data_IF_583730493365
#
_entry.id   IF_583730493365
#
_cell.length_a   1.000
_cell.length_b   1.000
_cell.length_c   1.000
_cell.angle_alpha   90.00
_cell.angle_beta   90.00
_cell.angle_gamma   90.00
#
_symmetry.space_group_name_H-M   'P 1'
#
loop_
_entity.id
_entity.type
_entity.pdbx_description
1 polymer ?
#
# COMPACT_ATOMS: atom_id res chain seq x y z
N UNK A 1 -6.81 20.52 19.53
CA UNK A 1 -6.22 19.51 19.97
C UNK A 1 -4.84 18.63 19.51
N UNK A 2 -4.10 19.05 19.27
CA UNK A 2 -2.69 19.21 19.63
C UNK A 2 -2.00 19.71 21.27
N UNK A 3 -0.68 18.89 21.62
CA UNK A 3 0.06 19.24 22.53
C UNK A 3 0.03 18.44 24.41
N UNK A 4 -0.88 17.63 24.11
CA UNK A 4 -0.79 17.10 25.55
C UNK A 4 -0.54 15.57 25.83
N UNK A 5 -0.66 15.26 24.68
CA UNK A 5 -0.04 13.65 24.40
C UNK A 5 1.17 13.12 23.86
N UNK A 6 1.75 14.26 23.31
CA UNK A 6 3.43 13.96 22.32
C UNK A 6 4.86 14.08 23.52
N UNK A 7 4.22 13.82 25.04
CA UNK A 7 5.58 13.50 25.75
C UNK A 7 6.53 12.87 25.51
N UNK A 8 7.43 12.69 24.74
CA UNK A 8 8.80 11.83 24.98
C UNK A 8 8.71 10.50 23.83
N UNK A 9 7.46 10.43 23.05
CA UNK A 9 7.96 9.57 21.96
C UNK A 9 8.15 9.65 20.41
N UNK A 10 8.05 10.66 20.22
CA UNK A 10 8.68 11.19 19.09
C UNK A 10 9.74 12.33 19.29
N UNK A 11 10.84 12.41 18.41
CA UNK A 11 11.64 13.75 17.92
C UNK A 11 10.88 14.91 17.30
N UNK A 12 11.03 16.14 17.57
CA UNK A 12 10.04 17.08 16.58
C UNK A 12 10.51 16.53 15.06
N UNK A 13 11.71 15.72 14.76
CA UNK A 13 11.75 15.52 12.92
C UNK A 13 10.95 14.14 12.44
N UNK A 14 10.71 13.36 13.76
CA UNK A 14 9.91 12.23 13.34
C UNK A 14 8.30 12.69 13.45
N UNK A 15 8.14 13.59 13.98
CA UNK A 15 6.77 14.07 14.18
C UNK A 15 6.34 14.70 12.84
N UNK A 16 7.09 15.61 12.45
CA UNK A 16 7.30 16.05 11.03
C UNK A 16 6.65 15.22 10.27
N UNK A 17 7.75 13.89 10.23
CA UNK A 17 7.90 13.20 9.22
C UNK A 17 6.50 12.15 9.19
N UNK A 18 6.21 12.12 10.39
CA UNK A 18 4.50 11.54 10.27
C UNK A 18 3.63 12.36 9.49
N UNK A 19 3.40 13.76 10.48
CA UNK A 19 2.62 14.66 9.83
C UNK A 19 2.74 14.47 8.21
N UNK A 20 3.98 14.20 7.98
CA UNK A 20 3.80 14.81 6.37
C UNK A 20 3.87 13.38 4.99
N UNK A 21 3.68 12.22 6.10
CA UNK A 21 3.38 10.29 5.69
C UNK A 21 1.67 10.84 5.63
N UNK A 22 1.12 11.17 6.94
CA UNK A 22 -0.37 11.55 6.86
C UNK A 22 -1.36 12.20 5.87
N UNK A 23 -0.75 13.46 5.17
CA UNK A 23 -1.53 14.32 4.70
C UNK A 23 -1.19 13.59 3.52
N UNK A 24 -0.12 12.95 2.87
CA UNK A 24 -0.32 12.41 1.77
C UNK A 24 -1.34 11.15 1.31
N UNK A 25 -1.60 10.70 2.44
CA UNK A 25 -2.93 9.84 2.61
C UNK A 25 -4.09 10.54 2.24
N UNK A 26 -4.06 11.55 3.11
CA UNK A 26 -5.45 12.33 2.32
C UNK A 26 -5.36 13.57 1.54
N UNK A 27 -4.40 13.22 0.72
CA UNK A 27 -4.05 13.81 -0.36
C UNK A 27 -4.15 13.14 -1.40
N UNK A 28 -4.63 11.50 -0.65
CA UNK A 28 -4.62 10.55 -2.10
C UNK A 28 -6.02 10.78 -2.84
N UNK A 29 -6.58 10.55 -3.80
CA UNK A 29 -7.39 10.68 -4.79
C UNK A 29 -8.28 10.20 -4.22
N UNK A 30 -8.02 8.54 -4.56
CA UNK A 30 -8.53 7.12 -3.80
C UNK A 30 -9.35 7.33 -2.23
N UNK A 31 -8.59 7.94 -1.44
CA UNK A 31 -9.09 8.82 -0.29
C UNK A 31 -10.26 9.40 -0.48
N UNK A 32 -9.83 10.78 -0.83
CA UNK A 32 -11.53 11.76 -1.20
C UNK A 32 -12.57 11.09 -2.18
N UNK A 33 -12.06 10.27 -2.84
CA UNK A 33 -13.78 9.55 -3.38
C UNK A 33 -14.34 8.23 -2.03
N UNK A 34 -13.31 7.44 -1.80
CA UNK A 34 -14.41 7.14 -0.53
C UNK A 34 -14.99 7.94 0.44
N UNK A 35 -14.13 9.11 0.97
CA UNK A 35 -14.93 10.44 1.39
C UNK A 35 -15.96 11.04 1.01
N UNK A 36 -15.87 11.60 -0.03
CA UNK A 36 -16.67 11.69 -0.96
C UNK A 36 -18.57 10.88 -1.31
N UNK A 37 -17.95 9.63 -1.13
CA UNK A 37 -18.89 8.42 -1.09
C UNK A 37 -19.75 8.42 0.47
N UNK A 38 -19.05 8.29 1.15
CA UNK A 38 -19.17 8.51 2.66
C UNK A 38 -20.28 10.05 3.17
N UNK A 39 -20.11 10.59 2.82
CA UNK A 39 -20.80 12.40 2.33
C UNK A 39 -22.30 11.92 1.66
N UNK A 40 -21.82 11.29 0.58
CA UNK A 40 -23.55 10.84 0.16
C UNK A 40 -24.38 10.17 1.22
N UNK A 41 -23.48 9.00 1.76
CA UNK A 41 -24.26 7.59 2.49
C UNK A 41 -24.82 8.85 3.39
N UNK A 42 -24.52 9.52 4.06
CA UNK A 42 -24.92 10.46 5.08
C UNK A 42 -26.27 11.26 5.04
N UNK A 43 -26.60 11.58 3.55
CA UNK A 43 -27.59 12.03 3.28
C UNK A 43 -28.91 10.90 2.77
N UNK A 44 -28.71 9.58 3.03
CA UNK A 44 -29.88 8.30 2.39
C UNK A 44 -30.78 8.38 3.82
N UNK A 45 -31.88 8.45 3.58
CA UNK A 45 -33.00 7.89 4.56
C UNK A 45 -32.51 7.05 5.41
N UNK A 46 -32.06 6.25 4.92
CA UNK A 46 -31.52 4.71 5.85
C UNK A 46 -29.67 4.73 6.57
N UNK A 47 -29.49 5.67 6.57
CA UNK A 47 -28.43 6.11 7.30
C UNK A 47 -28.93 6.88 8.55
N UNK A 48 -29.60 7.86 8.17
CA UNK A 48 -30.47 8.83 9.38
C UNK A 48 -31.69 7.69 9.39
N UNK A 49 -32.55 6.94 9.68
CA UNK A 49 -33.00 6.16 10.78
C UNK A 49 -32.08 5.44 11.40
N UNK A 50 -31.11 4.66 11.23
CA UNK A 50 -29.95 3.93 11.78
C UNK A 50 -29.46 5.03 12.89
N UNK A 51 -29.25 6.41 12.69
CA UNK A 51 -28.98 7.02 13.51
C UNK A 51 -29.77 7.57 14.46
N UNK A 52 -30.60 7.75 14.41
CA UNK A 52 -32.09 7.66 15.33
C UNK A 52 -32.57 6.70 16.10
N UNK A 53 -32.22 5.41 15.25
CA UNK A 53 -32.24 4.07 16.01
C UNK A 53 -31.46 3.80 17.31
N UNK A 54 -30.25 4.13 16.23
CA UNK A 54 -29.06 3.81 17.84
C UNK A 54 -29.29 4.96 18.31
N UNK A 55 -29.25 6.07 18.71
CA UNK A 55 -29.34 7.14 19.41
C UNK A 55 -30.75 6.76 20.16
N UNK A 56 -31.40 6.37 20.16
CA UNK A 56 -32.58 5.72 21.04
C UNK A 56 -32.58 4.60 21.96
N UNK A 57 -31.76 4.20 21.33
CA UNK A 57 -31.45 2.58 21.76
C UNK A 57 -30.36 2.58 22.89
N UNK A 58 -29.63 3.62 22.76
CA UNK A 58 -28.37 4.28 23.48
C UNK A 58 -28.47 5.41 24.59
N UNK A 59 -29.47 5.83 24.61
CA UNK A 59 -30.22 7.25 25.18
C UNK A 59 -29.46 8.19 24.62
N UNK A 60 -28.60 8.39 23.89
CA UNK A 60 -28.23 9.66 23.55
C UNK A 60 -28.90 10.53 22.41
N UNK A 61 -28.72 11.80 22.81
CA UNK A 61 -29.71 12.61 22.52
C UNK A 61 -30.11 12.71 21.26
N UNK A 62 -31.07 13.41 20.63
CA UNK A 62 -31.56 13.10 19.34
C UNK A 62 -30.17 14.04 17.99
N UNK A 63 -29.88 15.34 18.67
CA UNK A 63 -28.79 15.88 18.34
C UNK A 63 -27.17 16.07 18.89
N UNK A 64 -27.05 14.59 19.46
CA UNK A 64 -25.34 14.28 20.17
C UNK A 64 -25.95 15.20 21.12
N UNK A 65 -24.16 14.65 21.88
CA UNK A 65 -24.23 15.14 23.16
C UNK A 65 -23.34 16.87 22.09
N UNK A 66 -23.34 17.82 23.50
CA UNK A 66 -22.65 18.98 22.97
C UNK A 66 -21.62 18.81 23.77
N UNK A 67 -20.37 19.57 23.05
CA UNK A 67 -18.92 20.02 23.80
C UNK A 67 -19.08 20.06 25.15
N UNK A 68 -18.47 20.17 25.99
CA UNK A 68 -17.87 20.49 27.40
C UNK A 68 -17.83 22.11 27.49
N UNK A 69 -17.65 22.68 28.26
CA UNK A 69 -17.42 23.88 28.56
C UNK A 69 -15.77 24.74 27.73
N UNK A 70 -15.18 23.69 27.71
CA UNK A 70 -13.95 24.14 27.58
C UNK A 70 -14.50 24.13 25.93
N UNK A 71 -15.15 23.70 25.10
CA UNK A 71 -15.39 23.54 24.01
C UNK A 71 -14.96 22.01 23.15
N UNK A 72 -14.33 21.32 24.05
CA UNK A 72 -13.70 19.87 23.73
C UNK A 72 -14.70 18.77 23.72
N UNK A 73 -14.60 18.00 22.35
CA UNK A 73 -15.31 16.67 22.15
C UNK A 73 -14.52 15.78 22.94
N UNK A 74 -15.20 15.32 24.10
CA UNK A 74 -14.38 14.38 24.92
C UNK A 74 -14.57 12.64 24.04
N UNK A 75 -14.21 11.42 23.99
CA UNK A 75 -14.16 10.18 23.17
C UNK A 75 -13.78 9.17 24.41
N UNK A 76 -14.58 8.21 24.67
CA UNK A 76 -16.52 8.41 24.63
C UNK A 76 -16.70 9.69 25.33
N UNK A 77 -18.14 10.13 25.05
CA UNK A 77 -18.83 11.41 26.13
C UNK A 77 -19.12 10.54 27.91
N UNK A 78 -18.40 11.34 28.20
CA UNK A 78 -18.22 11.39 29.59
C UNK A 78 -20.14 11.93 30.21
N UNK A 79 -20.30 10.65 30.16
CA UNK A 79 -21.90 10.36 30.95
C UNK A 79 -21.87 9.02 30.92
N UNK A 80 -23.60 9.25 32.58
CA UNK A 80 -23.47 7.84 33.18
C UNK A 80 -23.49 6.62 32.27
N UNK A 81 -23.83 6.51 30.90
CA UNK A 81 -23.49 5.01 30.19
C UNK A 81 -22.27 5.00 29.56
N UNK A 82 -21.49 5.81 29.31
CA UNK A 82 -20.76 5.39 28.44
C UNK A 82 -19.08 5.99 29.01
N UNK A 83 -19.38 6.35 30.24
CA UNK A 83 -17.90 7.10 31.13
C UNK A 83 -17.87 5.42 31.88
N UNK A 84 -16.37 4.92 31.31
CA UNK A 84 -16.04 3.60 31.90
C UNK A 84 -16.15 2.40 31.58
N UNK A 85 -17.56 2.89 30.33
CA UNK A 85 -17.95 1.50 29.69
C UNK A 85 -17.79 1.10 28.52
N UNK A 86 -16.80 0.65 28.33
CA UNK A 86 -16.25 0.37 27.09
C UNK A 86 -16.78 -0.99 26.46
N UNK A 87 -17.65 -1.43 27.20
CA UNK A 87 -18.78 -2.70 26.76
C UNK A 87 -19.73 -2.31 25.70
N UNK A 88 -20.15 -1.02 26.42
CA UNK A 88 -21.60 -0.32 25.77
C UNK A 88 -20.92 0.95 24.48
N UNK A 89 -19.55 1.02 24.23
CA UNK A 89 -19.37 1.92 23.35
C UNK A 89 -19.14 0.45 22.45
N UNK A 90 -18.57 -0.95 22.66
CA UNK A 90 -17.94 -1.71 21.53
C UNK A 90 -19.32 -2.31 21.16
N UNK A 91 -20.43 -2.15 22.00
CA UNK A 91 -21.84 -2.91 21.72
C UNK A 91 -22.24 -1.90 20.33
N UNK A 92 -21.99 -0.75 20.49
CA UNK A 92 -22.86 0.54 19.76
C UNK A 92 -21.72 0.19 18.46
N UNK A 93 -20.37 0.25 18.57
CA UNK A 93 -19.57 -0.11 17.38
C UNK A 93 -19.64 -0.85 16.33
N UNK A 94 -20.24 -1.95 16.94
CA UNK A 94 -20.36 -3.40 16.54
C UNK A 94 -21.92 -3.24 15.64
N UNK A 95 -22.62 -2.32 16.52
CA UNK A 95 -24.47 -2.68 15.17
C UNK A 95 -23.95 -1.21 14.56
N UNK A 96 -23.11 -0.29 14.72
CA UNK A 96 -22.45 0.37 12.92
C UNK A 96 -21.60 0.02 12.03
N UNK A 97 -21.49 -1.04 12.39
CA UNK A 97 -20.58 -2.02 11.72
C UNK A 97 -21.89 -3.04 10.63
N UNK A 98 -22.45 -3.35 11.50
CA UNK A 98 -23.18 -4.43 11.23
C UNK A 98 -24.34 -3.53 10.09
N UNK A 99 -25.16 -2.48 10.58
CA UNK A 99 -25.98 -1.85 10.15
C UNK A 99 -25.80 -1.02 8.96
N UNK A 100 -24.06 -0.01 8.92
CA UNK A 100 -23.91 0.63 8.20
C UNK A 100 -22.49 0.55 7.51
N UNK A 101 -21.55 0.14 7.83
CA UNK A 101 -20.32 -0.22 7.30
C UNK A 101 -20.62 -1.40 6.09
N UNK A 102 -20.91 -2.63 6.67
CA UNK A 102 -20.89 -3.71 5.86
C UNK A 102 -22.09 -3.54 4.94
N UNK A 103 -23.33 -3.00 5.23
CA UNK A 103 -24.49 -2.15 4.14
C UNK A 103 -23.95 -1.43 2.98
N UNK A 104 -23.04 -0.58 3.78
CA UNK A 104 -22.06 0.54 2.16
C UNK A 104 -21.02 0.14 2.23
N UNK A 105 -20.50 -1.26 2.24
CA UNK A 105 -18.94 -1.51 2.14
C UNK A 105 -17.67 -0.40 2.78
N UNK A 106 -17.97 -0.24 3.85
CA UNK A 106 -16.76 0.54 4.17
C UNK A 106 -16.24 0.09 4.98
N UNK A 107 -14.91 -0.17 5.18
CA UNK A 107 -13.99 0.04 5.88
C UNK A 107 -14.45 -0.23 7.29
N UNK A 108 -14.37 -1.54 8.30
CA UNK A 108 -15.26 -1.56 9.32
C UNK A 108 -14.45 -0.41 10.50
N UNK A 109 -12.86 -0.81 10.29
CA UNK A 109 -12.39 0.40 11.47
C UNK A 109 -12.81 1.63 11.34
N UNK A 110 -11.95 2.15 10.12
CA UNK A 110 -12.13 3.84 10.11
C UNK A 110 -13.34 4.00 10.13
N UNK A 111 -14.24 3.59 8.75
CA UNK A 111 -15.85 4.00 9.33
C UNK A 111 -16.61 4.20 10.30
N UNK A 112 -16.60 3.36 11.03
CA UNK A 112 -16.99 2.96 12.36
C UNK A 112 -16.77 3.83 13.48
N UNK A 113 -15.13 4.59 13.55
CA UNK A 113 -14.47 6.06 14.24
C UNK A 113 -15.64 6.90 13.88
N UNK A 114 -15.39 7.25 12.50
CA UNK A 114 -16.29 8.44 12.05
C UNK A 114 -17.75 8.50 12.29
N UNK A 115 -18.73 7.25 12.43
CA UNK A 115 -19.83 7.35 12.68
C UNK A 115 -19.88 7.19 13.88
N UNK A 116 -19.32 6.36 14.36
CA UNK A 116 -19.35 6.72 15.73
C UNK A 116 -19.26 8.11 16.87
N UNK A 117 -18.22 8.81 16.06
CA UNK A 117 -18.54 10.56 16.89
C UNK A 117 -19.34 11.15 16.22
N UNK A 118 -20.15 10.92 14.85
CA UNK A 118 -21.23 11.30 14.13
C UNK A 118 -22.65 10.84 15.18
N UNK A 119 -22.73 9.86 15.65
CA UNK A 119 -23.70 8.93 16.80
C UNK A 119 -23.34 10.13 17.85
N UNK A 120 -22.65 9.97 18.42
CA UNK A 120 -22.18 10.91 19.66
C UNK A 120 -22.46 12.60 19.61
N UNK A 121 -22.22 13.20 18.68
CA UNK A 121 -22.09 14.42 18.48
C UNK A 121 -22.78 14.78 17.62
N UNK A 122 -22.99 14.28 16.48
CA UNK A 122 -23.61 14.75 15.30
C UNK A 122 -22.80 15.88 14.40
N UNK A 123 -21.45 15.03 14.19
CA UNK A 123 -20.59 15.92 14.14
C UNK A 123 -19.78 14.86 13.14
N UNK A 124 -19.52 15.22 12.02
CA UNK A 124 -18.19 14.42 10.80
C UNK A 124 -17.31 15.16 10.87
N UNK A 125 -16.43 14.83 11.23
CA UNK A 125 -14.63 14.54 11.44
C UNK A 125 -14.21 13.71 10.85
N UNK A 126 -13.27 13.49 9.84
CA UNK A 126 -12.35 12.61 9.48
C UNK A 126 -10.91 12.39 10.97
N UNK A 127 -11.93 11.26 11.10
CA UNK A 127 -10.51 10.41 12.02
C UNK A 127 -8.96 10.66 11.54
N UNK A 128 -8.35 10.93 12.50
CA UNK A 128 -6.63 11.43 11.76
C UNK A 128 -5.60 9.79 12.18
N UNK A 129 -6.36 8.87 12.32
CA UNK A 129 -5.67 7.58 12.72
C UNK A 129 -5.46 7.10 10.73
N UNK A 130 -4.46 6.52 10.98
CA UNK A 130 -3.71 5.94 9.66
C UNK A 130 -4.53 5.44 8.38
N UNK A 131 -4.51 5.86 7.34
CA UNK A 131 -4.32 4.89 6.11
C UNK A 131 -5.38 3.94 5.30
N UNK A 132 -6.13 3.60 6.14
CA UNK A 132 -7.33 2.55 5.93
C UNK A 132 -8.60 2.79 4.73
N UNK A 133 -8.98 4.02 5.11
CA UNK A 133 -10.47 4.72 4.01
C UNK A 133 -9.94 4.99 2.46
N UNK A 134 -8.93 4.22 2.39
CA UNK A 134 -8.47 4.34 0.99
C UNK A 134 -8.90 3.12 0.09
N UNK A 135 -8.26 3.36 -0.69
CA UNK A 135 -8.91 1.90 -2.05
C UNK A 135 -8.04 0.72 -1.66
N UNK A 136 -6.65 1.27 -1.02
CA UNK A 136 -5.44 0.64 -1.03
C UNK A 136 -5.52 0.45 0.26
N UNK A 137 -4.59 -0.88 0.87
CA UNK A 137 -3.97 -1.25 1.97
C UNK A 137 -2.59 -2.08 1.28
N UNK A 138 -1.48 -1.41 1.87
CA UNK A 138 0.19 -2.54 1.99
C UNK A 138 -0.09 -3.92 3.73
N UNK A 139 -0.04 -4.64 2.90
CA UNK A 139 -0.23 -5.40 4.42
C UNK A 139 1.04 -6.63 4.25
N UNK A 140 1.71 -6.31 5.48
CA UNK A 140 2.26 -7.81 6.02
C UNK A 140 1.90 -9.04 6.36
N UNK A 141 1.66 -9.56 5.36
CA UNK A 141 1.06 -11.01 5.16
C UNK A 141 1.27 -12.01 6.30
N UNK A 142 2.84 -11.98 6.68
CA UNK A 142 3.17 -13.31 7.57
C UNK A 142 2.77 -12.85 8.52
N UNK A 143 2.35 -11.29 9.50
CA UNK A 143 2.04 -10.84 10.38
C UNK A 143 0.64 -10.67 10.53
N UNK A 144 -0.07 -10.87 9.60
CA UNK A 144 -1.78 -10.75 10.31
C UNK A 144 -2.45 -11.94 10.13
N UNK A 145 -1.94 -13.45 10.40
CA UNK A 145 -1.99 -14.71 10.48
C UNK A 145 -3.07 -14.83 11.78
N UNK A 146 -4.24 -15.31 11.21
CA UNK A 146 -4.84 -16.35 12.11
C UNK A 146 -5.29 -17.09 11.20
N UNK A 147 -5.07 -18.39 11.55
CA UNK A 147 -4.79 -19.01 9.73
C UNK A 147 -6.66 -20.11 9.69
N UNK A 148 -6.69 -20.50 8.23
CA UNK A 148 -7.90 -21.48 8.04
C UNK A 148 -7.19 -22.37 6.99
N UNK A 149 -5.55 -22.01 6.16
CA UNK A 149 -5.39 -23.05 5.42
C UNK A 149 -4.47 -23.88 5.18
N UNK A 150 -3.96 -24.69 4.48
CA UNK A 150 -3.07 -25.58 4.45
C UNK A 150 -1.62 -25.15 4.81
N UNK A 151 -0.89 -25.36 5.83
CA UNK A 151 0.42 -25.07 6.36
C UNK A 151 1.62 -25.03 5.12
N UNK A 152 1.67 -25.83 4.56
CA UNK A 152 2.37 -26.05 3.76
C UNK A 152 2.75 -24.70 1.99
N UNK A 153 1.10 -25.22 1.88
CA UNK A 153 1.19 -23.97 0.76
C UNK A 153 1.06 -22.28 1.19
N UNK A 154 0.55 -22.26 2.28
CA UNK A 154 0.67 -20.88 2.74
C UNK A 154 2.15 -20.68 3.03
N UNK A 155 3.18 -21.17 3.75
CA UNK A 155 4.55 -21.26 3.81
C UNK A 155 5.34 -20.74 2.96
N UNK A 156 4.79 -21.87 1.35
CA UNK A 156 5.44 -21.15 -0.37
C UNK A 156 5.37 -19.83 -0.10
N UNK A 157 3.44 -19.98 -0.51
CA UNK A 157 3.54 -17.99 -1.00
C UNK A 157 4.47 -17.07 -0.12
N UNK A 158 3.79 -17.26 1.40
CA UNK A 158 4.54 -16.56 2.31
C UNK A 158 6.17 -16.01 1.79
N UNK A 159 6.41 -17.42 1.61
CA UNK A 159 8.18 -17.19 1.27
C UNK A 159 8.77 -16.16 -0.10
N UNK A 160 7.17 -16.79 -0.81
CA UNK A 160 7.91 -16.02 -1.95
C UNK A 160 7.19 -14.13 -2.42
N UNK A 161 6.17 -14.14 -1.54
CA UNK A 161 5.10 -13.04 -1.44
C UNK A 161 4.40 -12.38 -0.42
N UNK A 162 5.62 -11.95 0.71
CA UNK A 162 5.28 -11.70 2.13
C UNK A 162 4.71 -10.48 2.28
N UNK A 163 4.51 -9.93 1.42
CA UNK A 163 3.85 -8.72 0.91
C UNK A 163 2.56 -8.76 0.50
N UNK A 164 1.32 -7.92 0.63
CA UNK A 164 0.14 -7.47 -0.18
C UNK A 164 -0.05 -6.41 -0.12
N UNK A 165 -0.27 -5.66 -1.70
CA UNK A 165 -1.34 -4.92 -1.89
C UNK A 165 -2.92 -5.11 -1.77
N UNK A 166 -3.52 -4.91 -0.71
CA UNK A 166 -5.36 -4.98 -0.75
C UNK A 166 -5.58 -4.16 -1.69
N UNK A 167 -6.88 -4.56 -2.44
CA UNK A 167 -7.28 -3.67 -3.63
C UNK A 167 -9.08 -3.87 -3.31
N UNK A 168 -9.40 -2.55 -2.91
CA UNK A 168 -11.07 -2.11 -2.93
C UNK A 168 -11.94 -2.51 -3.92
N UNK A 169 -12.77 -3.28 -4.06
CA UNK A 169 -13.43 -4.01 -5.59
C UNK A 169 -13.82 -2.18 -6.32
N UNK A 170 -13.79 -1.50 -5.70
CA UNK A 170 -13.93 0.03 -6.68
C UNK A 170 -12.80 0.95 -6.87
N UNK A 171 -11.66 0.28 -6.92
CA UNK A 171 -10.40 0.42 -7.39
C UNK A 171 -10.44 -0.17 -8.67
N UNK A 172 -9.57 1.62 -9.58
CA UNK A 172 -9.29 1.12 -10.95
C UNK A 172 -8.55 0.60 -11.18
N UNK A 173 -7.78 0.61 -12.15
CA UNK A 173 -5.94 0.49 -12.51
C UNK A 173 -5.47 1.34 -12.67
N UNK A 174 -5.93 2.87 -12.71
CA UNK A 174 -5.44 4.42 -12.84
C UNK A 174 -4.85 3.94 -11.36
N UNK A 175 -6.30 4.42 -10.21
CA UNK A 175 -6.04 4.20 -9.01
C UNK A 175 -5.13 3.17 -8.55
N UNK A 176 -4.96 2.42 -8.39
CA UNK A 176 -3.31 1.52 -8.73
C UNK A 176 -2.09 2.19 -8.90
N UNK A 177 -2.24 2.56 -10.04
CA UNK A 177 -0.79 2.84 -10.24
C UNK A 177 -0.58 4.20 -10.14
N UNK A 178 -1.33 5.42 -9.23
CA UNK A 178 -1.32 6.17 -8.69
C UNK A 178 -0.64 6.05 -7.10
N UNK A 179 -1.38 4.74 -6.93
CA UNK A 179 -0.90 4.34 -5.46
C UNK A 179 0.64 4.00 -5.39
N UNK A 180 0.57 2.94 -6.32
CA UNK A 180 2.20 2.27 -6.56
C UNK A 180 3.32 3.40 -6.75
N UNK A 181 2.93 4.33 -7.75
CA UNK A 181 4.08 5.73 -7.60
C UNK A 181 3.86 6.83 -6.82
N UNK A 182 2.96 6.81 -5.86
CA UNK A 182 3.37 7.39 -4.83
C UNK A 182 4.75 7.39 -3.93
N UNK A 183 5.86 8.15 -4.43
CA UNK A 183 7.16 7.68 -3.53
C UNK A 183 7.20 7.46 -2.45
N UNK A 184 6.23 8.31 -1.34
CA UNK A 184 5.92 8.21 0.17
C UNK A 184 5.73 6.61 0.99
N UNK A 185 4.58 5.98 -0.29
CA UNK A 185 4.21 4.76 0.07
C UNK A 185 5.07 3.97 -0.23
N UNK A 186 5.24 3.93 -1.41
CA UNK A 186 6.45 3.13 -2.35
C UNK A 186 8.01 2.79 -1.05
N UNK A 187 8.63 4.12 -0.88
CA UNK A 187 9.61 3.74 0.12
C UNK A 187 9.72 3.27 1.30
N UNK A 188 7.95 3.94 2.16
CA UNK A 188 7.90 4.12 3.39
C UNK A 188 7.04 2.83 3.69
N UNK A 189 6.55 1.94 3.05
CA UNK A 189 5.57 1.24 3.16
C UNK A 189 6.12 -0.18 2.65
N UNK A 190 6.04 -0.08 1.16
CA UNK A 190 6.22 -1.12 0.17
C UNK A 190 7.90 -1.67 0.07
N UNK A 191 8.71 -0.65 0.10
CA UNK A 191 10.18 -1.39 -0.19
C UNK A 191 10.97 -1.57 0.81
N UNK A 192 10.34 -0.34 2.04
CA UNK A 192 10.52 -0.90 3.90
C UNK A 192 10.07 -2.44 3.91
N UNK A 193 9.17 -2.95 3.63
CA UNK A 193 8.73 -4.39 3.96
C UNK A 193 9.18 -5.31 2.95
N UNK A 194 9.89 -4.80 1.65
CA UNK A 194 10.57 -5.56 0.50
C UNK A 194 11.86 -5.95 1.42
N UNK A 195 13.06 -4.94 1.62
CA UNK A 195 13.96 -4.73 2.19
C UNK A 195 14.16 -5.48 3.52
N UNK A 196 13.01 -5.54 4.60
CA UNK A 196 12.85 -6.32 6.00
C UNK A 196 12.82 -8.06 5.36
N UNK A 197 12.15 -8.64 4.67
CA UNK A 197 11.89 -10.02 3.83
C UNK A 197 13.32 -10.40 3.01
N UNK A 198 13.43 -9.01 2.37
CA UNK A 198 14.51 -9.52 1.06
C UNK A 198 15.74 -10.21 2.18
N UNK A 199 16.38 -11.44 1.52
CA UNK A 199 17.61 -12.28 1.84
C UNK A 199 18.61 -11.55 0.93
N UNK A 200 20.24 -10.44 1.84
CA UNK A 200 20.75 -10.07 1.57
C UNK A 200 22.18 -10.87 0.86
N UNK A 201 21.91 -12.18 0.99
CA UNK A 201 22.89 -13.40 0.00
C UNK A 201 22.32 -13.82 -1.30
N UNK A 202 21.07 -13.29 -1.28
CA UNK A 202 19.95 -13.89 -2.94
C UNK A 202 20.26 -12.76 -3.45
N UNK A 203 20.78 -12.85 -4.99
CA UNK A 203 21.10 -11.83 -6.09
C UNK A 203 20.27 -12.33 -7.18
N UNK A 204 18.80 -12.29 -6.69
CA UNK A 204 17.72 -12.57 -7.83
C UNK A 204 17.85 -10.61 -9.39
N UNK A 205 19.04 -11.27 -9.74
CA UNK A 205 19.36 -10.09 -11.08
C UNK A 205 18.71 -10.62 -12.68
N UNK A 206 18.44 -9.98 -13.39
CA UNK A 206 18.35 -9.98 -14.63
C UNK A 206 19.01 -10.90 -15.36
N UNK A 207 18.52 -12.38 -14.72
CA UNK A 207 18.99 -13.76 -15.52
C UNK A 207 18.81 -13.14 -17.13
N UNK A 208 18.99 -12.68 -17.89
CA UNK A 208 18.96 -12.89 -19.41
C UNK A 208 19.09 -14.35 -19.98
N UNK A 209 18.47 -14.77 -20.54
CA UNK A 209 18.73 -15.97 -21.13
C UNK A 209 19.80 -15.27 -22.36
N UNK A 210 20.90 -16.31 -22.16
CA UNK A 210 22.16 -15.50 -23.31
C UNK A 210 21.21 -16.59 -24.81
N UNK A 211 21.02 -15.47 -25.96
CA UNK A 211 20.76 -15.88 -27.10
C UNK A 211 21.99 -16.84 -27.62
N UNK A 212 21.42 -18.37 -27.84
CA UNK A 212 22.55 -18.95 -28.44
C UNK A 212 23.22 -18.66 -29.50
N UNK A 213 22.31 -18.20 -29.94
CA UNK A 213 22.86 -17.83 -31.47
C UNK A 213 23.62 -16.09 -31.45
N UNK A 214 23.37 -15.61 -30.31
CA UNK A 214 24.32 -14.56 -30.18
C UNK A 214 25.49 -15.05 -30.20
N UNK A 215 25.58 -15.32 -28.84
CA UNK A 215 26.78 -16.42 -28.45
C UNK A 215 28.14 -16.76 -28.91
N UNK A 216 27.14 -18.14 -29.82
CA UNK A 216 27.82 -18.67 -30.89
C UNK A 216 28.71 -17.86 -31.75
N UNK A 217 27.43 -16.96 -32.28
CA UNK A 217 28.23 -15.54 -33.68
C UNK A 217 29.15 -15.01 -32.45
N UNK A 218 28.74 -14.73 -31.79
CA UNK A 218 30.40 -13.67 -30.68
C UNK A 218 31.54 -14.50 -30.65
N UNK A 219 31.01 -15.78 -30.40
CA UNK A 219 32.52 -16.96 -30.03
C UNK A 219 33.74 -16.59 -31.39
N UNK A 220 32.42 -16.77 -32.69
CA UNK A 220 33.20 -17.59 -33.99
C UNK A 220 34.27 -16.44 -34.15
N UNK A 221 33.40 -15.09 -34.12
CA UNK A 221 33.62 -13.51 -34.13
C UNK A 221 35.40 -13.69 -33.82
N UNK A 222 35.05 -13.88 -32.52
CA UNK A 222 36.70 -14.02 -31.29
C UNK A 222 37.33 -14.98 -31.85
N UNK A 223 37.29 -16.20 -32.23
CA UNK A 223 38.12 -17.58 -32.63
C UNK A 223 39.04 -16.65 -33.73
N UNK A 224 38.70 -15.76 -34.32
CA UNK A 224 38.98 -14.77 -35.75
C UNK A 224 39.49 -13.68 -35.48
N UNK A 225 39.53 -13.20 -34.67
CA UNK A 225 40.09 -11.95 -33.93
C UNK A 225 41.56 -11.92 -34.58
N UNK A 226 42.02 -12.60 -35.12
CA UNK A 226 43.94 -12.36 -34.86
C UNK A 226 43.98 -12.13 -36.83
N UNK A 227 42.76 -12.23 -37.19
CA UNK A 227 42.14 -11.96 -39.00
C UNK A 227 41.91 -10.55 -39.29
N UNK A 228 41.99 -9.99 -40.31
CA UNK A 228 41.39 -8.91 -40.28
C UNK A 228 40.03 -8.60 -40.36
N UNK A 229 39.25 -7.63 -40.11
CA UNK A 229 38.25 -7.31 -40.17
C UNK A 229 37.56 -8.20 -41.38
N UNK A 230 37.82 -7.60 -42.60
CA UNK A 230 37.49 -8.26 -44.35
C UNK A 230 37.41 -9.69 -43.61
N UNK A 231 38.04 -10.57 -43.57
CA UNK A 231 38.33 -11.81 -43.89
C UNK A 231 37.30 -12.44 -42.46
N UNK A 232 37.19 -11.38 -41.79
CA UNK A 232 36.22 -12.52 -40.62
C UNK A 232 34.56 -11.75 -41.05
N UNK A 233 34.46 -11.07 -41.53
CA UNK A 233 33.14 -10.50 -42.65
C UNK A 233 32.86 -11.41 -43.19
N UNK A 234 34.03 -12.14 -44.56
CA UNK A 234 33.49 -12.68 -45.25
C UNK A 234 33.42 -14.40 -45.28
N UNK A 235 34.25 -15.05 -43.73
CA UNK A 235 33.61 -15.82 -42.66
C UNK A 235 32.09 -15.97 -42.22
N UNK A 236 32.07 -14.74 -41.87
CA UNK A 236 30.88 -14.56 -41.44
C UNK A 236 29.16 -14.66 -42.38
N UNK A 237 29.78 -13.96 -43.79
CA UNK A 237 28.94 -14.40 -44.63
C UNK A 237 28.43 -15.62 -45.22
N UNK A 238 29.31 -16.53 -45.32
CA UNK A 238 29.48 -18.23 -45.80
C UNK A 238 28.49 -18.88 -44.56
N UNK A 239 28.01 -17.93 -43.43
CA UNK A 239 27.54 -18.16 -42.15
C UNK A 239 26.00 -17.62 -42.29
N UNK A 240 26.18 -16.76 -43.75
CA UNK A 240 24.69 -16.15 -44.02
C UNK A 240 24.42 -15.12 -42.97
N UNK A 241 25.92 -14.52 -42.09
CA UNK A 241 25.82 -13.38 -41.10
C UNK A 241 26.32 -12.36 -41.66
N UNK A 242 25.58 -11.06 -41.48
CA UNK A 242 25.89 -10.06 -42.68
C UNK A 242 26.03 -8.79 -41.07
N UNK A 243 27.41 -8.75 -40.90
CA UNK A 243 27.99 -7.39 -39.83
C UNK A 243 29.23 -6.43 -40.38
N UNK A 244 28.42 -4.98 -40.05
CA UNK A 244 29.69 -4.89 -40.84
C UNK A 244 30.89 -4.59 -39.64
N UNK A 245 31.87 -3.81 -40.47
CA UNK A 245 33.61 -4.25 -39.46
C UNK A 245 33.48 -3.19 -38.22
N UNK A 246 32.71 -2.00 -38.23
CA UNK A 246 32.59 -1.28 -36.57
C UNK A 246 31.92 -2.53 -35.18
N UNK A 247 30.52 -2.90 -36.11
CA UNK A 247 30.08 -4.18 -35.25
C UNK A 247 31.02 -5.30 -35.11
N UNK A 248 31.53 -6.09 -36.22
CA UNK A 248 32.78 -7.01 -35.53
C UNK A 248 33.84 -6.73 -34.61
N UNK A 249 34.34 -5.12 -34.61
CA UNK A 249 35.58 -5.19 -33.93
C UNK A 249 35.45 -4.33 -32.67
N UNK A 250 34.09 -3.99 -32.81
CA UNK A 250 32.88 -3.86 -31.12
C UNK A 250 33.01 -5.39 -30.29
N UNK A 251 32.79 -6.43 -31.04
CA UNK A 251 32.32 -7.58 -30.44
C UNK A 251 33.85 -7.97 -30.12
N UNK A 252 34.55 -8.14 -30.81
CA UNK A 252 36.01 -8.33 -30.07
C UNK A 252 36.47 -7.90 -29.62
N UNK A 253 36.92 -6.45 -29.07
CA UNK A 253 36.84 -5.76 -27.94
C UNK A 253 35.94 -5.89 -26.57
N UNK A 254 34.43 -6.46 -26.89
CA UNK A 254 33.70 -6.64 -25.79
C UNK A 254 33.83 -8.08 -25.31
N UNK A 255 34.71 -8.91 -26.26
CA UNK A 255 34.95 -10.58 -25.86
C UNK A 255 36.23 -10.52 -25.39
N UNK A 256 37.14 -9.75 -25.97
CA UNK A 256 38.46 -9.68 -24.84
C UNK A 256 38.19 -9.29 -23.58
N UNK A 257 37.81 -8.07 -23.24
CA UNK A 257 37.22 -7.72 -21.74
C UNK A 257 36.57 -8.64 -21.19
N UNK A 258 35.82 -9.21 -21.38
CA UNK A 258 34.97 -10.23 -21.06
C UNK A 258 36.03 -11.51 -20.75
N UNK A 259 37.11 -11.84 -21.16
CA UNK A 259 37.76 -12.93 -21.41
C UNK A 259 39.17 -12.61 -20.60
N UNK A 260 39.15 -11.28 -19.80
CA UNK A 260 40.20 -10.92 -19.31
C UNK A 260 41.80 -10.77 -20.39
N UNK A 261 42.01 -10.97 -21.72
CA UNK A 261 42.77 -10.45 -22.52
C UNK A 261 42.81 -8.66 -22.60
N UNK A 262 43.88 -8.25 -22.31
CA UNK A 262 43.60 -6.45 -22.16
C UNK A 262 43.24 -6.10 -23.45
#
# INVERSE_FOLDING_TARGET
MSDEFNEGRFSDEELKEYEKIHQIYFDNKGFQKMWNYFLDITKKEYFNDVIKELRKKYEIPPNGYKPDEDGCYRFPPRNTIFEDNFQKELALRNEIIEKICRKYQLHNFDFSDVVLRYVFYNYIELSNQLGACGLFIVSDVIKEKEDPFSEFVQQSDDMAYPIAIRISPYASQRDLIDFIKNKIVWKKEIEFLQNKYKDKNIKIGRVKAKNQSTQERNDFIYQNRDKTLKEVRELLADKNIFLDDGHIAKIISLEKQKRKEV
#
